data_IF_881254593293
#
_entry.id   IF_881254593293
#
_cell.length_a   1.000
_cell.length_b   1.000
_cell.length_c   1.000
_cell.angle_alpha   90.00
_cell.angle_beta   90.00
_cell.angle_gamma   90.00
#
_symmetry.space_group_name_H-M   'P 1'
#
loop_
_entity.id
_entity.type
_entity.pdbx_description
1 polymer ?
#
# COMPACT_ATOMS: atom_id res chain seq x y z
N UNK A 1 -0.49 31.91 1.08
CA UNK A 1 -0.89 29.89 1.30
C UNK A 1 0.75 28.92 1.23
N UNK A 2 0.33 28.30 2.58
CA UNK A 2 1.66 27.32 2.70
C UNK A 2 1.65 26.24 1.69
N UNK A 3 3.35 26.67 0.81
CA UNK A 3 3.15 25.59 0.15
C UNK A 3 3.85 23.75 0.62
N UNK A 4 2.80 23.03 0.64
CA UNK A 4 3.25 22.32 1.59
C UNK A 4 4.01 21.19 0.59
N UNK A 5 4.58 21.45 1.11
CA UNK A 5 5.93 20.52 0.47
C UNK A 5 5.71 19.26 0.52
N UNK A 6 5.76 18.20 -0.26
CA UNK A 6 5.59 16.47 0.00
C UNK A 6 6.74 15.45 0.08
N UNK A 7 6.75 14.96 0.98
CA UNK A 7 7.99 14.54 1.14
C UNK A 7 8.19 12.93 1.38
N UNK A 8 8.89 12.23 0.89
CA UNK A 8 8.80 10.80 1.30
C UNK A 8 9.88 10.06 1.97
N UNK A 9 9.44 9.06 3.51
CA UNK A 9 10.19 9.01 4.04
C UNK A 9 10.40 7.51 3.73
N UNK A 10 11.63 7.10 3.82
CA UNK A 10 12.26 5.56 3.30
C UNK A 10 13.45 5.16 4.26
N UNK A 11 13.27 3.69 4.48
CA UNK A 11 13.94 3.00 5.48
C UNK A 11 13.34 3.39 7.11
N UNK A 12 12.22 3.51 7.14
CA UNK A 12 11.53 4.06 8.33
C UNK A 12 11.13 2.44 8.90
N UNK A 13 11.36 1.92 10.33
CA UNK A 13 10.74 0.77 11.02
C UNK A 13 9.83 1.45 12.19
N UNK A 14 10.58 2.96 12.79
CA UNK A 14 9.50 3.67 13.68
C UNK A 14 8.84 4.48 13.49
N UNK A 15 8.14 5.35 12.88
CA UNK A 15 7.87 6.92 12.82
C UNK A 15 8.28 7.93 13.74
N UNK A 16 8.28 7.80 15.10
CA UNK A 16 8.94 9.00 15.96
C UNK A 16 10.46 8.08 16.34
N UNK A 17 10.87 7.71 15.48
CA UNK A 17 12.56 7.53 15.61
C UNK A 17 13.23 8.27 14.67
N UNK A 18 13.34 9.30 14.07
CA UNK A 18 13.83 10.40 13.37
C UNK A 18 15.34 9.78 12.99
N UNK A 19 16.04 9.46 14.13
CA UNK A 19 17.32 9.23 13.91
C UNK A 19 17.72 7.49 13.66
N UNK A 20 17.03 6.90 13.10
CA UNK A 20 16.53 5.50 12.53
C UNK A 20 17.87 5.18 11.48
N UNK A 21 18.80 4.27 11.60
CA UNK A 21 19.68 4.47 10.46
C UNK A 21 19.70 4.10 9.58
N UNK A 22 19.89 4.84 8.53
CA UNK A 22 19.11 3.93 7.41
C UNK A 22 17.87 4.83 6.60
N UNK A 23 17.08 5.48 7.69
CA UNK A 23 16.31 6.39 7.44
C UNK A 23 16.41 7.61 5.96
N UNK A 24 15.57 8.05 5.00
CA UNK A 24 15.75 8.89 4.33
C UNK A 24 14.70 9.77 4.15
N UNK A 25 14.61 11.20 3.71
CA UNK A 25 13.47 11.87 3.55
C UNK A 25 14.03 12.55 2.23
N UNK A 26 12.94 12.31 1.32
CA UNK A 26 12.93 12.91 -0.10
C UNK A 26 11.94 13.65 -0.24
N UNK A 27 12.23 14.71 -1.02
CA UNK A 27 11.34 15.72 -1.55
C UNK A 27 10.54 14.98 -2.89
N UNK A 28 9.46 15.15 -3.39
CA UNK A 28 8.71 14.88 -4.04
C UNK A 28 8.66 15.95 -4.94
N UNK A 29 8.69 16.05 -6.39
CA UNK A 29 9.18 17.13 -7.31
C UNK A 29 8.02 16.80 -8.55
N UNK A 30 7.28 16.15 -8.59
CA UNK A 30 6.27 15.57 -9.55
C UNK A 30 5.44 14.51 -9.01
N UNK A 31 4.15 14.60 -9.20
CA UNK A 31 3.26 13.56 -8.89
C UNK A 31 2.64 13.45 -10.47
N UNK A 32 2.44 12.02 -10.72
CA UNK A 32 1.57 11.46 -11.98
C UNK A 32 0.85 10.75 -11.47
N UNK A 33 -0.61 10.79 -12.02
CA UNK A 33 -1.54 9.93 -11.61
C UNK A 33 -1.53 9.29 -13.05
N UNK A 34 -2.29 8.08 -12.75
CA UNK A 34 -2.54 7.64 -13.90
C UNK A 34 -4.04 7.80 -14.49
N UNK A 35 -3.74 8.21 -16.10
CA UNK A 35 -4.92 9.45 -16.88
C UNK A 35 -6.38 8.53 -16.86
N UNK A 36 -6.38 7.43 -17.07
CA UNK A 36 -7.53 7.00 -16.62
C UNK A 36 -7.87 6.89 -15.10
N UNK A 37 -7.18 7.15 -14.36
CA UNK A 37 -8.01 7.33 -12.80
C UNK A 37 -9.10 7.76 -12.69
N UNK A 38 -10.33 6.70 -12.10
CA UNK A 38 -11.90 7.34 -12.01
C UNK A 38 -12.40 7.57 -10.65
N UNK A 39 -12.00 8.31 -9.57
CA UNK A 39 -12.47 8.63 -8.34
C UNK A 39 -14.08 8.03 -7.61
N UNK A 40 -14.51 7.79 -9.00
CA UNK A 40 -16.30 7.53 -8.68
C UNK A 40 -16.31 5.75 -8.33
N UNK A 41 -15.17 5.67 -9.63
CA UNK A 41 -15.65 3.90 -9.72
C UNK A 41 -14.19 3.31 -8.89
N UNK A 42 -13.64 3.93 -8.37
CA UNK A 42 -12.23 3.77 -7.84
C UNK A 42 -11.28 2.84 -8.81
N UNK A 43 -11.29 3.18 -10.17
CA UNK A 43 -10.48 2.67 -11.11
C UNK A 43 -9.16 3.04 -11.49
N UNK A 44 -8.25 2.16 -11.32
CA UNK A 44 -6.97 2.64 -11.64
C UNK A 44 -5.95 4.08 -10.56
N UNK A 45 -6.93 3.23 -9.91
CA UNK A 45 -6.38 4.34 -8.03
C UNK A 45 -4.72 3.82 -8.33
N UNK A 46 -3.84 4.60 -8.77
CA UNK A 46 -2.30 4.27 -8.98
C UNK A 46 -1.94 5.90 -9.43
N UNK A 47 -0.69 6.08 -8.59
CA UNK A 47 0.21 7.27 -8.31
C UNK A 47 1.65 6.83 -8.72
N UNK A 48 2.24 7.60 -9.52
CA UNK A 48 3.54 7.58 -9.56
C UNK A 48 4.52 8.96 -8.84
N UNK A 49 5.13 8.63 -7.98
CA UNK A 49 6.08 9.92 -7.18
C UNK A 49 7.48 10.01 -7.71
N UNK A 50 7.49 11.24 -7.94
CA UNK A 50 9.15 11.79 -8.48
C UNK A 50 9.76 12.57 -7.70
N UNK A 51 10.76 11.43 -7.18
CA UNK A 51 11.74 12.12 -5.84
C UNK A 51 12.62 12.78 -6.18
N UNK A 52 12.91 13.72 -5.81
CA UNK A 52 13.93 14.94 -6.17
C UNK A 52 15.65 14.55 -6.34
N UNK A 53 15.42 13.35 -5.72
CA UNK A 53 17.14 12.58 -6.33
C UNK A 53 16.65 11.23 -6.17
N UNK A 54 18.18 10.37 -6.63
CA UNK A 54 18.11 8.83 -6.27
C UNK A 54 18.25 9.02 -4.82
N UNK A 55 17.06 8.13 -4.35
CA UNK A 55 17.51 7.30 -3.03
C UNK A 55 18.57 6.33 -2.35
N UNK A 56 19.32 6.10 -1.65
CA UNK A 56 20.48 5.32 -1.83
C UNK A 56 20.13 4.26 -1.14
N UNK A 57 20.69 3.15 -2.00
CA UNK A 57 20.21 1.60 -1.81
C UNK A 57 20.68 1.37 -0.50
N UNK A 58 20.72 0.54 0.26
CA UNK A 58 20.86 -0.06 1.49
C UNK A 58 20.25 -1.28 2.12
N UNK A 59 20.43 -1.68 3.23
CA UNK A 59 19.75 -2.90 3.88
C UNK A 59 18.52 -2.06 3.99
N UNK A 60 17.92 -1.20 4.65
CA UNK A 60 16.89 -0.82 4.88
C UNK A 60 16.15 0.27 3.94
N UNK A 61 16.73 0.54 2.80
CA UNK A 61 16.31 0.82 1.48
C UNK A 61 16.43 -0.04 0.37
N UNK A 62 15.28 -0.70 -0.32
CA UNK A 62 15.62 -1.37 -1.54
C UNK A 62 14.42 -1.43 -2.20
N UNK A 63 14.66 -1.98 -3.16
CA UNK A 63 14.04 -1.57 -4.91
C UNK A 63 12.78 -3.16 -4.98
N UNK A 64 11.45 -2.88 -5.35
CA UNK A 64 10.44 -4.00 -5.33
C UNK A 64 10.44 -4.30 -6.71
N UNK A 65 10.76 -5.73 -7.68
CA UNK A 65 10.12 -5.85 -8.65
C UNK A 65 9.00 -5.39 -9.08
N UNK A 66 7.99 -5.08 -9.87
CA UNK A 66 7.33 -4.68 -10.27
C UNK A 66 6.68 -6.36 -11.25
N UNK A 67 5.87 -6.87 -10.75
CA UNK A 67 5.20 -8.41 -12.18
C UNK A 67 5.33 -7.65 -13.68
N UNK A 68 6.12 -8.85 -14.35
CA UNK A 68 6.18 -8.84 -15.90
C UNK A 68 4.84 -8.91 -16.65
N UNK A 69 4.17 -9.79 -15.77
CA UNK A 69 2.76 -10.37 -16.14
C UNK A 69 1.43 -9.53 -15.53
N UNK A 70 0.46 -9.27 -16.27
CA UNK A 70 -0.86 -8.80 -15.78
C UNK A 70 -1.55 -9.94 -15.54
N UNK A 71 -1.60 -11.17 -14.80
CA UNK A 71 -1.99 -11.85 -14.47
C UNK A 71 -3.07 -12.24 -13.59
N UNK A 72 -3.72 -12.62 -13.15
CA UNK A 72 -4.29 -13.00 -11.73
C UNK A 72 -3.31 -13.51 -10.89
N UNK A 73 -3.32 -13.00 -9.76
CA UNK A 73 -2.42 -13.80 -8.82
C UNK A 73 -3.78 -14.99 -8.13
N UNK A 74 -2.97 -16.32 -8.36
CA UNK A 74 -3.58 -17.47 -8.16
C UNK A 74 -4.56 -17.78 -6.75
N UNK A 75 -5.94 -17.64 -6.88
CA UNK A 75 -6.46 -17.52 -5.44
C UNK A 75 -5.88 -19.11 -4.54
N UNK A 76 -6.05 -18.64 -2.74
CA UNK A 76 -5.19 -19.57 -1.98
C UNK A 76 -4.03 -18.96 -1.67
N UNK A 77 -3.53 -17.98 -2.35
CA UNK A 77 -2.06 -17.57 -2.60
C UNK A 77 -1.76 -16.46 -1.47
N UNK A 78 -0.63 -17.27 -0.55
CA UNK A 78 -0.20 -16.26 0.88
C UNK A 78 0.58 -14.77 0.12
N UNK A 79 -0.11 -13.67 0.32
CA UNK A 79 0.85 -12.65 0.79
C UNK A 79 0.89 -11.59 1.75
N UNK A 80 1.56 -11.04 1.53
CA UNK A 80 2.47 -9.81 2.78
C UNK A 80 1.55 -8.62 2.71
N UNK A 81 1.42 -7.52 3.66
CA UNK A 81 1.05 -6.19 3.82
C UNK A 81 1.59 -5.50 4.49
N UNK A 82 2.33 -4.72 4.80
CA UNK A 82 3.00 -4.08 5.57
C UNK A 82 3.01 -2.63 5.75
N UNK A 83 2.76 -1.77 7.12
CA UNK A 83 2.09 -1.02 7.21
C UNK A 83 2.23 -0.18 9.06
N UNK A 84 2.09 1.13 9.18
CA UNK A 84 1.83 1.77 10.01
C UNK A 84 -0.12 2.08 10.88
N UNK A 85 -0.47 1.36 10.24
CA UNK A 85 -1.56 1.28 10.05
C UNK A 85 -2.45 0.92 11.75
N UNK A 86 -3.83 1.40 11.82
CA UNK A 86 -3.90 0.79 13.45
C UNK A 86 -3.91 -0.82 13.12
N UNK A 87 -3.68 -0.68 14.72
CA UNK A 87 -3.63 -2.37 15.00
C UNK A 87 -4.63 -2.62 15.91
N UNK A 88 -5.16 -2.14 16.13
CA UNK A 88 -7.09 -2.60 17.36
C UNK A 88 -8.03 -1.05 16.81
N UNK A 89 -9.09 -1.79 16.74
CA UNK A 89 -10.41 -1.53 16.14
C UNK A 89 -10.60 -0.62 17.64
N UNK A 90 -10.14 -0.43 18.70
CA UNK A 90 -10.38 0.21 20.20
C UNK A 90 -9.56 0.95 20.23
N UNK A 91 -8.51 1.15 19.41
CA UNK A 91 -7.43 2.61 19.78
C UNK A 91 -7.35 3.51 18.38
N UNK A 92 -7.47 4.46 18.88
CA UNK A 92 -7.11 5.51 17.51
C UNK A 92 -5.94 5.77 16.58
N UNK A 93 -4.97 5.75 17.51
CA UNK A 93 -4.02 5.79 17.24
C UNK A 93 -3.09 4.61 16.56
N UNK A 94 -2.26 5.35 15.32
CA UNK A 94 -1.40 4.15 14.24
C UNK A 94 0.04 3.69 15.31
N UNK A 95 0.06 2.40 14.71
CA UNK A 95 1.17 1.85 15.41
C UNK A 95 2.31 2.67 15.18
N UNK A 96 3.32 2.80 15.84
CA UNK A 96 5.22 3.49 15.80
C UNK A 96 5.71 2.95 15.26
N UNK A 97 5.40 1.57 15.27
CA UNK A 97 6.69 0.25 14.32
C UNK A 97 5.45 -0.42 13.40
N UNK A 98 6.60 -0.48 12.34
CA UNK A 98 6.11 -0.92 11.05
C UNK A 98 5.92 -2.69 11.29
N UNK A 99 4.46 -2.98 11.07
CA UNK A 99 3.62 -3.98 11.09
C UNK A 99 3.91 -4.97 9.52
N UNK A 100 3.10 -6.06 10.10
CA UNK A 100 3.61 -7.36 9.15
C UNK A 100 1.97 -8.12 8.76
N UNK A 101 1.33 -7.93 8.29
CA UNK A 101 0.26 -9.52 8.46
C UNK A 101 -0.08 -10.25 7.19
N UNK A 102 -0.06 -11.32 7.01
CA UNK A 102 -0.49 -12.48 5.81
C UNK A 102 -1.70 -11.89 5.78
N UNK A 103 -1.98 -12.40 4.25
CA UNK A 103 -3.84 -12.36 3.30
C UNK A 103 -3.30 -13.61 2.75
N UNK A 104 -4.57 -14.06 2.49
CA UNK A 104 -4.69 -14.94 1.43
C UNK A 104 -5.66 -14.38 0.29
N UNK A 105 -4.77 -14.10 -0.74
CA UNK A 105 -6.01 -14.30 -2.44
C UNK A 105 -6.63 -14.94 -2.23
N UNK A 106 -7.98 -14.26 -2.67
CA UNK A 106 -9.69 -14.78 -3.26
C UNK A 106 -9.82 -14.34 -4.31
N UNK A 107 -10.82 -15.61 -5.18
CA UNK A 107 -11.16 -15.29 -6.53
C UNK A 107 -12.17 -14.15 -6.68
N UNK A 108 -11.68 -13.65 -7.42
CA UNK A 108 -12.68 -12.34 -8.27
C UNK A 108 -14.27 -12.46 -8.09
N UNK A 109 -14.87 -13.68 -8.90
CA UNK A 109 -16.05 -13.88 -8.82
C UNK A 109 -16.24 -14.02 -7.29
N UNK A 110 -16.15 -14.57 -6.29
CA UNK A 110 -16.55 -14.66 -4.82
C UNK A 110 -15.98 -12.86 -4.63
N UNK A 111 -15.26 -12.64 -4.63
CA UNK A 111 -15.05 -10.99 -4.32
C UNK A 111 -16.19 -10.03 -4.89
N UNK A 112 -16.79 -10.19 -6.22
CA UNK A 112 -17.49 -9.36 -6.88
C UNK A 112 -19.13 -9.89 -5.63
N UNK A 113 -18.98 -10.96 -5.89
CA UNK A 113 -20.72 -11.53 -5.29
C UNK A 113 -20.45 -10.59 -3.62
N UNK A 114 -19.15 -10.86 -2.84
CA UNK A 114 -19.45 -10.12 -1.49
C UNK A 114 -19.93 -8.38 -1.58
N UNK A 115 -19.26 -8.06 -2.97
CA UNK A 115 -19.12 -6.70 -2.89
C UNK A 115 -20.36 -5.93 -3.93
N UNK A 116 -21.17 -6.88 -4.24
CA UNK A 116 -21.60 -6.46 -5.60
C UNK A 116 -22.90 -5.29 -5.62
N UNK A 117 -22.91 -5.20 -4.03
CA UNK A 117 -24.06 -3.68 -3.88
C UNK A 117 -23.59 -2.35 -4.10
N UNK A 118 -22.20 -2.32 -3.95
CA UNK A 118 -20.91 -1.42 -3.63
C UNK A 118 -20.19 -0.60 -4.67
N UNK A 119 -19.29 -2.08 -5.09
CA UNK A 119 -18.25 -1.76 -6.02
C UNK A 119 -18.44 -2.90 -6.99
N UNK A 120 -18.11 -2.38 -8.21
CA UNK A 120 -17.87 -3.61 -8.97
C UNK A 120 -16.14 -4.08 -9.36
N UNK A 121 -16.32 -5.12 -9.05
CA UNK A 121 -14.25 -5.65 -8.97
C UNK A 121 -14.05 -6.10 -10.53
N UNK A 122 -13.18 -5.13 -10.87
CA UNK A 122 -12.56 -5.09 -12.35
C UNK A 122 -11.44 -6.19 -12.32
N UNK A 123 -11.00 -6.32 -13.42
CA UNK A 123 -9.68 -7.17 -13.66
C UNK A 123 -8.21 -6.17 -12.71
N UNK A 124 -8.28 -4.92 -12.84
CA UNK A 124 -7.43 -3.81 -12.45
C UNK A 124 -7.36 -3.91 -10.94
N UNK A 125 -8.08 -4.84 -10.36
CA UNK A 125 -8.25 -5.05 -9.11
C UNK A 125 -8.27 -6.72 -8.32
N UNK A 126 -7.52 -6.34 -7.11
CA UNK A 126 -7.87 -7.90 -6.36
C UNK A 126 -7.84 -7.90 -5.03
N UNK A 127 -8.58 -8.95 -4.64
CA UNK A 127 -8.99 -9.42 -3.13
C UNK A 127 -8.13 -9.97 -2.82
N UNK A 128 -8.24 -9.60 -1.29
CA UNK A 128 -7.46 -10.75 -0.07
C UNK A 128 -9.02 -10.46 0.66
N UNK A 129 -8.21 -11.72 1.80
CA UNK A 129 -8.87 -11.62 3.07
C UNK A 129 -7.89 -12.65 3.89
N UNK A 130 -7.90 -12.04 5.70
CA UNK A 130 -7.29 -13.10 6.02
C UNK A 130 -8.00 -14.39 6.43
N UNK A 131 -8.01 -15.65 6.81
CA UNK A 131 -8.61 -16.88 7.32
C UNK A 131 -9.75 -16.57 8.50
N UNK A 132 -9.28 -16.20 9.59
CA UNK A 132 -9.74 -15.73 10.61
C UNK A 132 -10.41 -14.46 11.07
N UNK A 133 -10.23 -13.49 9.77
CA UNK A 133 -11.11 -12.51 10.36
C UNK A 133 -9.72 -11.16 11.57
N UNK A 134 -8.93 -11.91 12.43
CA UNK A 134 -8.33 -10.60 13.33
C UNK A 134 -7.02 -10.30 12.53
N UNK A 135 -6.63 -10.61 11.42
CA UNK A 135 -5.36 -9.55 11.07
C UNK A 135 -5.82 -9.20 9.98
N UNK A 136 -5.27 -7.97 9.01
CA UNK A 136 -5.12 -7.91 7.58
C UNK A 136 -5.15 -6.36 7.42
N UNK A 137 -5.42 -5.77 6.53
CA UNK A 137 -5.81 -4.06 6.68
C UNK A 137 -6.51 -3.03 6.80
N UNK A 138 -6.65 -2.26 7.51
CA UNK A 138 -7.62 -1.27 7.61
C UNK A 138 -7.46 0.09 7.06
N UNK A 139 -8.33 0.97 6.67
CA UNK A 139 -8.55 2.21 6.44
C UNK A 139 -8.64 3.08 7.58
#
# INVERSE_FOLDING_TARGET
CRDKTTTVDLGVRSIKNTKEKGRQQLKVVKTISHEKFNKVKHINNLQLLQLSGKANINNAVNVIRTPEKCDDVKPGSVCTVAGWGRTDNKKPNPSDKLMEAKVTVIDRKVCNSLWNKTVKITKDMMCTREKDAVRGFCN
#
